data_IF_640386998410
#
_entry.id   IF_640386998410
#
_cell.length_a   1.000
_cell.length_b   1.000
_cell.length_c   1.000
_cell.angle_alpha   90.00
_cell.angle_beta   90.00
_cell.angle_gamma   90.00
#
_symmetry.space_group_name_H-M   'P 1'
#
loop_
_entity.id
_entity.type
_entity.pdbx_description
1 polymer ?
#
# COMPACT_ATOMS: atom_id res chain seq x y z
N UNK A 1 -11.10 11.04 -8.70
CA UNK A 1 -11.28 9.53 -9.00
C UNK A 1 -12.77 9.26 -9.39
N UNK A 2 -14.01 9.47 -8.64
CA UNK A 2 -15.18 8.72 -9.32
C UNK A 2 -15.59 9.15 -10.67
N UNK A 3 -15.59 10.21 -11.10
CA UNK A 3 -15.44 11.23 -12.70
C UNK A 3 -14.87 9.89 -13.55
N UNK A 4 -13.48 9.87 -13.44
CA UNK A 4 -12.51 8.74 -14.45
C UNK A 4 -13.52 7.40 -14.29
N UNK A 5 -13.17 6.81 -12.99
CA UNK A 5 -14.19 5.62 -12.82
C UNK A 5 -15.37 4.98 -13.91
N UNK A 6 -16.17 6.95 -13.99
CA UNK A 6 -17.23 6.20 -14.37
C UNK A 6 -17.23 6.11 -16.04
N UNK A 7 -16.11 6.35 -16.36
CA UNK A 7 -15.88 6.73 -17.75
C UNK A 7 -15.47 5.65 -18.58
N UNK A 8 -14.28 4.87 -17.50
CA UNK A 8 -13.37 3.63 -17.69
C UNK A 8 -14.62 2.46 -17.52
N UNK A 9 -15.31 2.15 -16.70
CA UNK A 9 -15.91 1.20 -16.16
C UNK A 9 -16.37 0.02 -17.01
N UNK A 10 -16.97 0.59 -18.15
CA UNK A 10 -16.98 -0.78 -19.34
C UNK A 10 -15.97 -1.28 -19.62
N UNK A 11 -14.98 -0.63 -19.98
CA UNK A 11 -13.47 -0.99 -20.69
C UNK A 11 -12.73 -2.09 -19.54
N UNK A 12 -12.98 -1.65 -18.09
CA UNK A 12 -12.57 -2.85 -17.03
C UNK A 12 -13.66 -3.95 -17.00
N UNK A 13 -14.93 -4.02 -17.30
CA UNK A 13 -15.73 -4.55 -17.29
C UNK A 13 -15.50 -5.57 -18.49
N UNK A 14 -15.40 -5.09 -19.78
CA UNK A 14 -15.01 -6.28 -21.13
C UNK A 14 -13.90 -6.72 -21.01
N UNK A 15 -12.80 -6.58 -19.88
CA UNK A 15 -11.47 -7.67 -20.47
C UNK A 15 -10.90 -7.47 -18.61
N UNK A 16 -11.68 -8.61 -18.13
CA UNK A 16 -10.86 -8.88 -17.11
C UNK A 16 -9.51 -9.47 -16.77
N UNK A 17 -9.51 -10.24 -17.42
CA UNK A 17 -7.99 -10.84 -17.87
C UNK A 17 -7.16 -10.04 -17.63
N UNK A 18 -6.74 -8.93 -18.23
CA UNK A 18 -5.97 -7.80 -18.49
C UNK A 18 -5.81 -6.67 -16.65
N UNK A 19 -7.11 -6.97 -16.34
CA UNK A 19 -6.95 -6.63 -14.94
C UNK A 19 -6.29 -7.28 -13.60
N UNK A 20 -6.59 -8.81 -13.96
CA UNK A 20 -5.90 -9.27 -13.46
C UNK A 20 -4.65 -9.41 -13.22
N UNK A 21 -3.69 -9.64 -14.45
CA UNK A 21 -2.62 -9.35 -14.90
C UNK A 21 -1.95 -8.53 -14.42
N UNK A 22 -2.81 -7.07 -14.41
CA UNK A 22 -2.09 -5.90 -13.50
C UNK A 22 -2.25 -5.97 -12.14
N UNK A 23 -3.25 -6.83 -11.26
CA UNK A 23 -4.06 -6.79 -10.03
C UNK A 23 -2.76 -7.58 -9.13
N UNK A 24 -2.56 -8.98 -9.98
CA UNK A 24 -1.68 -9.85 -9.34
C UNK A 24 -0.54 -9.18 -8.65
N UNK A 25 0.65 -8.88 -9.50
CA UNK A 25 1.76 -8.67 -9.19
C UNK A 25 1.90 -7.10 -8.65
N UNK A 26 1.05 -6.28 -8.48
CA UNK A 26 0.60 -5.25 -7.53
C UNK A 26 0.76 -5.60 -6.12
N UNK A 27 -0.23 -6.58 -5.81
CA UNK A 27 -1.01 -7.41 -4.59
C UNK A 27 0.88 -7.63 -4.21
N UNK A 28 1.57 -8.64 -4.79
CA UNK A 28 2.65 -9.35 -4.43
C UNK A 28 3.65 -8.53 -3.68
N UNK A 29 3.85 -6.96 -5.00
CA UNK A 29 4.91 -6.26 -4.57
C UNK A 29 5.04 -5.74 -2.76
N UNK A 30 3.16 -4.76 -3.08
CA UNK A 30 2.76 -4.19 -1.91
C UNK A 30 3.22 -4.87 -0.64
N UNK A 31 2.24 -6.61 -0.33
CA UNK A 31 2.64 -7.62 0.66
C UNK A 31 4.24 -7.72 0.52
N UNK A 32 4.82 -8.23 -0.62
CA UNK A 32 6.06 -8.51 -0.14
C UNK A 32 6.61 -7.04 0.36
N UNK A 33 7.07 -5.94 0.43
CA UNK A 33 7.78 -4.92 0.42
C UNK A 33 7.09 -4.01 1.79
N UNK A 34 5.84 -4.81 2.16
CA UNK A 34 5.11 -4.55 3.29
C UNK A 34 6.42 -5.49 4.67
N UNK A 35 5.95 -7.15 4.34
CA UNK A 35 6.52 -7.94 5.08
C UNK A 35 8.20 -7.50 5.00
N UNK A 36 8.78 -6.80 3.97
CA UNK A 36 10.53 -6.87 4.44
C UNK A 36 10.46 -5.44 5.49
N UNK A 37 9.70 -4.41 5.29
CA UNK A 37 9.99 -3.32 6.03
C UNK A 37 9.00 -3.54 7.47
N UNK A 38 8.27 -4.20 7.52
CA UNK A 38 7.54 -4.96 8.67
C UNK A 38 8.72 -5.45 9.70
N UNK A 39 9.21 -6.53 9.14
CA UNK A 39 9.98 -7.81 9.49
C UNK A 39 11.44 -6.78 9.68
N UNK A 40 11.85 -6.41 9.17
CA UNK A 40 13.04 -5.69 9.22
C UNK A 40 13.20 -4.25 10.82
N UNK A 41 11.87 -4.09 10.64
CA UNK A 41 11.22 -2.51 12.09
C UNK A 41 11.46 -3.48 13.41
N UNK A 42 10.55 -4.95 13.04
CA UNK A 42 11.00 -6.08 14.15
C UNK A 42 12.21 -6.54 14.50
N UNK A 43 12.96 -6.60 13.70
CA UNK A 43 14.70 -7.06 13.94
C UNK A 43 15.66 -6.06 14.37
N UNK A 44 14.98 -4.62 14.13
CA UNK A 44 15.46 -3.47 14.76
C UNK A 44 14.77 -3.04 16.78
N UNK A 45 13.76 -3.78 16.87
CA UNK A 45 12.81 -3.68 17.72
C UNK A 45 12.53 -2.06 18.12
N UNK A 46 11.65 -1.80 16.82
CA UNK A 46 11.45 -0.64 16.90
C UNK A 46 10.09 -0.85 17.69
N UNK A 47 9.20 0.47 18.23
CA UNK A 47 7.98 -0.09 18.86
C UNK A 47 6.94 0.21 17.58
N UNK A 48 6.16 -0.77 17.93
CA UNK A 48 4.40 -0.71 16.61
C UNK A 48 4.51 0.47 16.00
N UNK A 49 4.12 1.77 16.88
CA UNK A 49 4.48 3.10 16.63
C UNK A 49 4.70 3.69 15.41
N UNK A 50 5.88 3.14 15.11
CA UNK A 50 6.95 3.38 14.36
C UNK A 50 7.22 2.10 12.95
N UNK A 51 6.92 1.41 13.81
CA UNK A 51 7.20 0.27 12.18
C UNK A 51 5.93 0.08 11.28
N UNK A 52 4.67 0.20 12.28
CA UNK A 52 3.30 0.30 11.52
C UNK A 52 3.55 1.20 9.94
N UNK A 53 3.08 2.51 10.26
CA UNK A 53 3.32 3.55 9.36
C UNK A 53 4.59 3.29 8.44
N UNK A 54 5.66 3.01 9.32
CA UNK A 54 6.81 2.86 7.99
C UNK A 54 6.92 1.63 7.19
N UNK A 55 6.43 0.70 7.72
CA UNK A 55 5.88 -0.65 6.41
C UNK A 55 4.95 0.06 5.68
N UNK A 56 3.94 0.28 6.46
CA UNK A 56 2.94 0.80 5.09
C UNK A 56 3.50 1.91 3.97
N UNK A 57 4.12 3.22 4.71
CA UNK A 57 4.57 4.17 3.77
C UNK A 57 5.33 3.35 2.60
N UNK A 58 6.82 2.31 2.46
CA UNK A 58 7.11 1.42 1.99
C UNK A 58 6.51 0.85 1.02
N UNK A 59 5.50 -0.13 1.61
CA UNK A 59 4.54 -0.45 0.91
C UNK A 59 3.15 0.40 -0.49
N UNK A 60 2.84 1.47 0.11
CA UNK A 60 2.52 2.17 -0.52
C UNK A 60 2.89 2.64 -2.32
N UNK A 61 1.88 2.79 -3.25
CA UNK A 61 2.24 3.47 -4.34
C UNK A 61 1.38 4.74 -4.28
N UNK A 62 1.99 6.02 -4.74
CA UNK A 62 0.97 6.91 -5.36
C UNK A 62 0.27 6.84 -6.88
N UNK A 63 -0.75 5.91 -6.91
CA UNK A 63 -1.18 5.67 -8.23
C UNK A 63 -2.43 7.21 -8.45
N UNK A 64 -2.78 7.58 -7.46
CA UNK A 64 -3.86 9.19 -7.95
C UNK A 64 -2.61 10.19 -8.73
N UNK A 65 -1.48 10.14 -8.05
CA UNK A 65 -0.47 10.90 -8.92
C UNK A 65 -0.25 10.39 -10.11
N UNK A 66 0.06 9.08 -10.18
CA UNK A 66 0.74 8.17 -11.52
C UNK A 66 -0.83 8.16 -12.27
N UNK A 67 -1.70 8.16 -11.56
CA UNK A 67 -3.46 8.73 -13.22
C UNK A 67 -3.04 10.45 -13.64
N UNK A 68 -3.02 10.74 -12.78
CA UNK A 68 -2.64 12.19 -13.59
C UNK A 68 -1.81 12.69 -14.63
N UNK A 69 -0.63 11.78 -14.10
CA UNK A 69 0.46 11.51 -15.50
C UNK A 69 0.17 10.66 -16.81
N UNK A 70 -0.75 9.33 -16.59
CA UNK A 70 -0.89 9.09 -17.40
C UNK A 70 -1.87 9.54 -18.88
N UNK A 71 -2.91 10.28 -17.86
CA UNK A 71 -3.82 10.68 -18.68
C UNK A 71 -3.27 12.02 -19.50
N UNK A 72 -2.38 12.71 -18.60
CA UNK A 72 -2.05 14.31 -19.37
C UNK A 72 -0.83 13.93 -20.42
N UNK A 73 -0.11 12.51 -20.01
CA UNK A 73 0.96 12.17 -21.48
C UNK A 73 0.78 10.83 -22.49
N UNK A 74 -0.65 10.18 -22.26
CA UNK A 74 -1.35 9.26 -23.17
C UNK A 74 -3.13 9.13 -23.04
N UNK A 75 -3.34 9.90 -22.61
CA UNK A 75 -5.14 10.31 -22.75
C UNK A 75 -5.50 9.25 -22.20
N UNK A 76 -7.27 9.71 -21.93
CA UNK A 76 -7.98 8.94 -20.75
C UNK A 76 -8.57 7.11 -21.42
N UNK A 77 -8.09 7.18 -22.81
CA UNK A 77 -8.59 6.11 -23.63
C UNK A 77 -7.62 4.68 -23.59
N UNK A 78 -6.26 5.23 -23.25
CA UNK A 78 -4.82 4.54 -23.20
C UNK A 78 -5.37 3.20 -22.18
N UNK A 79 -4.20 1.91 -22.66
CA UNK A 79 -4.27 1.08 -21.34
C UNK A 79 -3.31 1.44 -20.41
N UNK A 80 -2.75 2.62 -20.37
CA UNK A 80 -1.56 3.20 -19.26
C UNK A 80 -2.42 3.71 -18.53
N UNK A 81 -3.55 4.53 -18.77
CA UNK A 81 -4.25 5.32 -18.25
C UNK A 81 -5.62 4.37 -17.42
N UNK A 82 -5.59 3.44 -18.26
CA UNK A 82 -6.49 2.17 -17.51
C UNK A 82 -5.87 1.59 -16.54
N UNK A 83 -4.62 0.87 -16.65
CA UNK A 83 -3.53 -0.06 -15.59
C UNK A 83 -3.84 1.28 -14.18
N UNK A 84 -3.22 2.28 -14.20
CA UNK A 84 -2.90 2.98 -13.21
C UNK A 84 -4.41 3.26 -12.64
N UNK A 85 -5.35 3.38 -13.09
CA UNK A 85 -6.85 4.17 -12.55
C UNK A 85 -7.14 2.27 -11.92
N UNK A 86 -6.99 0.69 -12.91
CA UNK A 86 -7.20 -0.38 -11.75
C UNK A 86 -6.07 -0.50 -10.63
N UNK A 87 -4.86 0.07 -10.75
CA UNK A 87 -4.08 0.19 -10.11
C UNK A 87 -4.35 0.97 -8.76
N UNK A 88 -4.94 1.68 -8.37
CA UNK A 88 -5.88 2.50 -7.23
C UNK A 88 -6.96 1.91 -6.83
N UNK A 89 -7.37 1.01 -7.35
CA UNK A 89 -8.54 0.11 -6.88
C UNK A 89 -8.60 -1.15 -6.15
N UNK A 90 -7.22 -1.52 -6.44
CA UNK A 90 -6.70 -3.02 -6.02
C UNK A 90 -5.48 -2.50 -4.76
N UNK A 91 -4.86 -0.84 -4.44
CA UNK A 91 -4.37 -0.66 -3.93
C UNK A 91 -4.92 -0.45 -2.47
N UNK A 92 -5.97 0.44 -2.52
CA UNK A 92 -6.97 0.48 -1.19
C UNK A 92 -7.12 -0.17 -0.39
N UNK A 93 -8.31 -1.53 -1.18
CA UNK A 93 -8.48 -2.69 -0.20
C UNK A 93 -6.86 -3.35 0.25
N UNK A 94 -5.79 -3.32 -0.18
CA UNK A 94 -4.60 -3.78 0.53
C UNK A 94 -4.18 -3.37 1.34
N UNK A 95 -4.20 -1.79 1.71
CA UNK A 95 -4.07 -0.94 2.52
C UNK A 95 -4.73 -1.28 3.43
N UNK A 96 -5.71 -1.19 3.58
CA UNK A 96 -6.67 -1.40 4.37
C UNK A 96 -6.97 -3.00 5.09
N UNK A 97 -6.46 -3.69 3.97
CA UNK A 97 -5.95 -5.19 4.43
C UNK A 97 -4.88 -5.24 5.62
N UNK A 98 -3.40 -4.57 4.62
CA UNK A 98 -2.45 -4.30 5.76
C UNK A 98 -2.33 -3.63 6.87
N UNK A 99 -3.31 -2.38 6.70
CA UNK A 99 -4.19 -1.65 8.38
C UNK A 99 -4.35 -2.95 9.75
N UNK A 100 -5.34 -3.76 9.12
CA UNK A 100 -5.96 -4.50 10.06
C UNK A 100 -4.77 -5.71 9.97
N UNK A 101 -3.99 -5.99 9.71
CA UNK A 101 -2.65 -7.46 9.91
C UNK A 101 -2.13 -6.58 11.02
N UNK A 102 -1.63 -4.96 10.76
CA UNK A 102 -0.90 -4.56 11.57
C UNK A 102 -1.10 -4.22 12.70
N UNK A 103 -2.67 -4.00 12.83
CA UNK A 103 -3.55 -3.73 14.14
C UNK A 103 -2.96 -5.25 15.49
N UNK A 104 -3.71 -6.21 14.34
CA UNK A 104 -3.01 -7.24 14.73
C UNK A 104 -2.18 -8.19 15.57
N UNK A 105 -1.35 -7.79 15.16
CA UNK A 105 0.20 -8.41 14.99
C UNK A 105 1.12 -6.97 16.56
N UNK A 106 -0.24 -6.11 16.77
CA UNK A 106 0.78 -5.02 17.66
C UNK A 106 1.43 -6.07 19.45
N UNK A 107 1.10 -6.51 19.54
CA UNK A 107 1.34 -7.71 20.17
C UNK A 107 3.10 -8.34 20.09
N UNK A 108 3.17 -8.24 18.87
CA UNK A 108 4.43 -8.74 18.45
C UNK A 108 5.88 -7.74 18.76
N UNK A 109 5.49 -6.51 18.98
CA UNK A 109 6.40 -5.60 19.02
C UNK A 109 6.87 -5.15 20.75
N UNK A 110 7.83 -4.43 20.74
CA UNK A 110 7.72 -3.63 22.13
C UNK A 110 7.11 -2.74 22.47
N UNK A 111 6.50 -2.65 23.66
CA UNK A 111 5.81 -1.68 24.18
C UNK A 111 6.27 -0.15 24.14
N UNK A 112 6.44 0.48 23.59
CA UNK A 112 6.92 1.95 23.76
C UNK A 112 7.36 2.41 25.02
N UNK A 113 6.05 2.08 25.99
CA UNK A 113 6.46 2.41 27.73
C UNK A 113 7.50 1.70 27.91
N UNK A 114 8.21 0.84 27.61
CA UNK A 114 9.66 -0.07 27.98
C UNK A 114 10.71 0.39 27.42
N UNK A 115 10.50 0.97 26.91
CA UNK A 115 12.13 1.75 26.17
C UNK A 115 12.43 3.50 26.91
N UNK A 116 11.49 3.79 27.32
CA UNK A 116 11.47 5.52 28.39
C UNK A 116 12.23 4.95 29.84
N UNK A 117 11.66 3.75 30.24
CA UNK A 117 12.17 3.36 31.55
C UNK A 117 14.02 2.88 31.60
N UNK A 118 14.55 2.55 30.09
CA UNK A 118 15.75 2.26 30.13
C UNK A 118 16.43 3.82 30.02
N UNK A 119 15.90 4.78 29.33
CA UNK A 119 16.51 6.13 29.21
C UNK A 119 16.66 6.53 30.73
N UNK A 120 15.41 6.53 31.26
CA UNK A 120 15.64 7.41 32.70
C UNK A 120 16.14 6.60 33.48
N UNK A 121 17.01 5.18 33.57
CA UNK A 121 17.65 4.92 34.59
C UNK A 121 19.20 5.22 34.11
N UNK A 122 19.53 5.78 32.85
CA UNK A 122 20.92 6.57 32.79
C UNK A 122 20.98 8.21 32.62
N UNK A 123 20.03 8.81 33.32
CA UNK A 123 19.80 10.13 33.85
C UNK A 123 19.78 10.22 35.53
#
# INVERSE_FOLDING_TARGET
MIIIFSFQGEKILANPIHILLIAIPLTIQTLLIFTIAYGWSRFWKLPHEIASPAGMIGASNFFELAVAVAISLFGLQSGATLATVVGVLVEVPIMLLLVKISNNTKSWFVKSGDTNQIENLYE
#
